data_IF_349755356438
#
_entry.id   IF_349755356438
#
_cell.length_a   1.000
_cell.length_b   1.000
_cell.length_c   1.000
_cell.angle_alpha   90.00
_cell.angle_beta   90.00
_cell.angle_gamma   90.00
#
_symmetry.space_group_name_H-M   'P 1'
#
loop_
_entity.id
_entity.type
_entity.pdbx_description
1 polymer ?
#
# COMPACT_ATOMS: atom_id res chain seq x y z
N UNK A 1 1.55 -20.86 16.73
CA UNK A 1 1.75 -19.60 16.70
C UNK A 1 3.40 -19.21 15.78
N UNK A 2 3.08 -18.04 15.12
CA UNK A 2 4.41 -18.24 13.97
C UNK A 2 5.63 -17.07 15.35
N UNK A 3 6.47 -17.73 15.37
CA UNK A 3 7.88 -16.77 16.08
C UNK A 3 8.58 -16.29 15.10
N UNK A 4 8.53 -14.65 14.98
CA UNK A 4 9.88 -14.26 14.00
C UNK A 4 11.04 -14.63 13.71
N UNK A 5 11.11 -15.08 12.68
CA UNK A 5 12.90 -15.80 11.99
C UNK A 5 13.53 -14.77 12.05
N UNK A 6 13.77 -13.80 11.96
CA UNK A 6 14.76 -12.93 12.35
C UNK A 6 14.67 -11.66 12.87
N UNK A 7 15.16 -11.06 14.23
CA UNK A 7 14.82 -9.76 14.41
C UNK A 7 16.38 -9.15 14.34
N UNK A 8 16.44 -7.53 13.71
CA UNK A 8 17.87 -6.58 13.59
C UNK A 8 17.15 -5.56 14.25
N UNK A 9 18.38 -4.83 14.70
CA UNK A 9 18.33 -3.28 14.86
C UNK A 9 18.33 -2.99 13.42
N UNK A 10 17.48 -1.42 13.54
CA UNK A 10 17.05 -0.88 12.16
C UNK A 10 18.03 0.38 12.01
N UNK A 11 18.33 0.73 13.38
CA UNK A 11 19.34 1.92 13.85
C UNK A 11 18.32 3.10 13.02
N UNK A 12 17.30 3.00 12.93
CA UNK A 12 16.28 4.77 13.45
C UNK A 12 15.92 5.11 14.97
N UNK A 13 15.97 6.42 14.73
CA UNK A 13 16.25 7.44 16.18
C UNK A 13 14.62 7.11 16.45
N UNK A 14 13.74 7.14 15.38
CA UNK A 14 12.34 6.85 15.97
C UNK A 14 11.66 6.07 14.89
N UNK A 15 10.45 5.93 15.22
CA UNK A 15 9.06 5.03 14.90
C UNK A 15 9.39 4.79 13.90
N UNK A 16 9.36 3.11 13.15
CA UNK A 16 9.45 2.79 11.81
C UNK A 16 7.90 2.60 11.31
N UNK A 17 7.33 3.16 10.27
CA UNK A 17 6.39 3.43 9.59
C UNK A 17 5.69 2.66 8.57
N UNK A 18 7.10 2.23 7.80
CA UNK A 18 6.49 1.05 6.84
C UNK A 18 8.64 0.03 6.67
N UNK A 19 7.75 -0.98 5.96
CA UNK A 19 9.24 -1.77 5.59
C UNK A 19 8.84 -2.13 4.26
N UNK A 20 9.22 -2.54 3.59
CA UNK A 20 9.01 -3.04 1.80
C UNK A 20 10.10 -4.04 1.81
N UNK A 21 9.94 -5.05 0.92
CA UNK A 21 10.74 -5.78 0.35
C UNK A 21 10.90 -5.56 -0.83
N UNK A 22 12.50 -5.20 -1.53
CA UNK A 22 12.08 -5.24 -3.23
C UNK A 22 11.69 -6.51 -3.93
N UNK A 23 11.55 -6.33 -5.27
CA UNK A 23 10.90 -7.70 -6.03
C UNK A 23 11.65 -8.98 -5.62
N UNK A 24 12.65 -8.94 -5.69
CA UNK A 24 13.42 -10.06 -5.41
C UNK A 24 13.94 -10.64 -4.12
N UNK A 25 13.18 -9.57 -3.34
CA UNK A 25 13.97 -10.07 -1.71
C UNK A 25 15.30 -9.57 -1.14
N UNK A 26 16.02 -8.87 -2.40
CA UNK A 26 17.59 -8.47 -1.94
C UNK A 26 17.63 -7.68 -0.91
N UNK A 27 16.77 -6.41 -1.28
CA UNK A 27 16.86 -5.23 -0.51
C UNK A 27 15.67 -5.02 0.30
N UNK A 28 15.54 -4.47 1.76
CA UNK A 28 14.72 -4.15 2.11
C UNK A 28 14.95 -2.50 2.56
N UNK A 29 13.23 -1.73 2.12
CA UNK A 29 13.42 0.02 2.58
C UNK A 29 12.79 -0.42 3.82
N UNK A 30 13.40 0.60 4.75
CA UNK A 30 12.36 1.15 6.30
C UNK A 30 12.09 2.79 5.94
N UNK A 31 11.40 3.04 6.44
CA UNK A 31 10.54 4.58 6.78
C UNK A 31 10.34 4.87 7.66
N UNK A 32 10.45 6.13 8.40
CA UNK A 32 10.69 6.39 9.64
C UNK A 32 10.50 7.79 10.09
N UNK A 33 9.94 8.27 11.44
CA UNK A 33 9.50 9.55 12.01
C UNK A 33 10.70 10.01 11.80
N UNK A 34 12.40 9.38 12.04
CA UNK A 34 13.27 10.52 11.92
C UNK A 34 13.93 10.79 10.40
N UNK A 35 12.74 10.88 9.79
CA UNK A 35 13.03 11.95 8.32
C UNK A 35 13.63 10.97 7.77
N UNK A 36 14.01 9.33 7.89
CA UNK A 36 15.02 9.16 6.76
C UNK A 36 14.51 7.92 6.32
N UNK A 37 14.94 7.59 4.88
CA UNK A 37 14.93 6.23 4.68
C UNK A 37 16.04 4.91 4.71
N UNK A 38 16.21 4.05 5.40
CA UNK A 38 17.12 3.06 5.36
C UNK A 38 16.93 1.96 4.33
N UNK A 39 18.21 1.52 3.37
CA UNK A 39 18.26 0.34 2.68
C UNK A 39 19.20 -0.56 3.08
N UNK A 40 18.56 -1.47 3.51
CA UNK A 40 19.26 -3.13 3.75
C UNK A 40 19.51 -3.83 2.30
N UNK A 41 20.68 -4.09 2.00
CA UNK A 41 21.13 -5.29 1.41
C UNK A 41 20.38 -6.42 2.34
N UNK A 42 19.86 -7.56 1.94
CA UNK A 42 19.24 -8.47 2.49
C UNK A 42 19.69 -9.77 1.99
N UNK A 43 20.75 -11.07 2.70
CA UNK A 43 21.41 -12.15 2.30
C UNK A 43 21.04 -13.40 3.47
N UNK A 44 20.36 -13.76 2.92
CA UNK A 44 19.06 -14.94 4.00
C UNK A 44 18.30 -14.29 5.30
N UNK A 45 19.18 -14.49 6.25
CA UNK A 45 19.07 -13.78 7.64
C UNK A 45 19.87 -12.66 8.21
N UNK A 46 20.49 -12.48 7.60
CA UNK A 46 21.62 -11.42 7.60
C UNK A 46 21.22 -9.61 6.57
N UNK A 47 21.20 -8.78 7.49
CA UNK A 47 20.67 -7.46 7.03
C UNK A 47 21.62 -6.70 7.20
N UNK A 48 22.20 -5.88 6.00
CA UNK A 48 23.66 -4.95 6.52
C UNK A 48 23.00 -3.39 5.27
N UNK A 49 23.15 -2.47 6.55
CA UNK A 49 23.16 -1.54 5.56
C UNK A 49 24.10 -0.63 4.83
N UNK A 50 23.15 -0.75 3.27
CA UNK A 50 23.35 -0.15 2.47
C UNK A 50 23.21 1.01 1.68
N UNK A 51 22.42 2.02 2.51
CA UNK A 51 22.31 3.50 2.54
C UNK A 51 21.36 4.04 3.16
N UNK A 52 21.28 5.01 3.83
CA UNK A 52 20.53 6.27 4.77
C UNK A 52 20.07 7.25 3.40
N UNK A 53 18.91 7.28 3.10
CA UNK A 53 18.17 8.34 2.29
C UNK A 53 17.82 9.26 2.75
N UNK A 54 18.52 10.69 2.87
CA UNK A 54 17.59 11.96 3.40
C UNK A 54 16.77 12.93 2.36
N UNK A 55 16.12 13.66 2.98
CA UNK A 55 15.90 15.25 1.58
C UNK A 55 14.75 14.58 2.07
N UNK A 56 13.74 14.27 2.78
CA UNK A 56 12.16 14.91 3.50
C UNK A 56 12.38 15.40 5.10
N UNK A 57 11.73 16.64 5.50
CA UNK A 57 11.70 17.31 6.08
C UNK A 57 11.07 17.06 7.24
N UNK A 58 10.20 15.76 7.23
CA UNK A 58 9.13 15.39 8.16
C UNK A 58 8.93 13.87 7.98
N UNK A 59 8.47 13.11 9.03
CA UNK A 59 8.08 11.63 9.42
C UNK A 59 8.30 11.09 7.62
N UNK A 60 8.29 10.11 7.40
CA UNK A 60 8.10 9.19 6.15
C UNK A 60 7.18 8.22 6.43
N UNK A 61 6.23 8.00 6.07
CA UNK A 61 4.92 7.95 6.23
C UNK A 61 5.05 6.24 5.43
N UNK A 62 5.61 6.04 4.28
CA UNK A 62 5.42 4.94 3.15
C UNK A 62 6.74 4.88 2.11
N UNK A 63 6.89 3.89 1.62
CA UNK A 63 7.85 3.64 0.65
C UNK A 63 7.46 2.34 -0.30
N UNK A 64 7.63 2.56 -1.70
CA UNK A 64 7.54 1.39 -2.53
C UNK A 64 8.78 1.19 -3.53
N UNK A 65 8.76 0.24 -3.66
CA UNK A 65 9.45 -0.27 -4.59
C UNK A 65 8.92 -0.26 -6.09
N UNK A 66 9.62 0.14 -7.30
CA UNK A 66 9.47 0.00 -8.13
C UNK A 66 9.55 -1.41 -9.27
N UNK A 67 8.67 -1.52 -10.45
CA UNK A 67 9.25 -3.12 -10.39
C UNK A 67 11.06 -2.61 -11.42
N UNK A 68 11.68 -3.74 -11.73
CA UNK A 68 13.34 -3.70 -11.97
C UNK A 68 12.92 -3.74 -13.51
N UNK A 69 12.43 -3.44 -13.90
CA UNK A 69 12.21 -3.33 -15.34
C UNK A 69 12.60 -2.00 -15.54
N UNK A 70 12.12 -0.79 -14.80
CA UNK A 70 12.94 0.47 -14.89
C UNK A 70 13.86 -0.03 -13.76
N UNK A 71 14.88 -0.43 -13.61
CA UNK A 71 15.61 -0.13 -12.75
C UNK A 71 15.65 -0.27 -11.40
N UNK A 72 16.61 0.26 -10.37
CA UNK A 72 16.10 -0.08 -8.79
C UNK A 72 16.00 1.35 -8.35
N UNK A 73 14.40 1.27 -8.13
CA UNK A 73 14.17 2.74 -7.98
C UNK A 73 13.35 2.45 -6.67
N UNK A 74 13.31 3.63 -6.13
CA UNK A 74 12.37 3.54 -4.37
C UNK A 74 11.38 4.92 -4.32
N UNK A 75 10.32 4.77 -4.42
CA UNK A 75 9.29 6.08 -4.12
C UNK A 75 9.22 5.68 -2.36
N UNK A 76 9.33 7.64 -2.10
CA UNK A 76 8.48 7.39 -0.79
C UNK A 76 7.97 8.62 -0.31
N UNK A 77 6.78 9.10 0.59
CA UNK A 77 5.66 9.90 0.88
C UNK A 77 6.02 10.68 2.29
N UNK A 78 5.96 11.55 2.34
CA UNK A 78 6.18 12.27 3.72
C UNK A 78 5.38 13.01 4.27
N UNK A 79 5.02 13.22 5.72
CA UNK A 79 4.46 14.60 6.15
C UNK A 79 4.78 15.68 5.96
N UNK A 80 6.08 16.24 4.95
CA UNK A 80 6.20 17.56 4.58
C UNK A 80 5.45 17.68 3.66
N UNK A 81 4.51 16.48 2.81
CA UNK A 81 3.79 16.83 1.60
C UNK A 81 4.82 16.51 0.12
N UNK A 82 5.51 16.41 0.41
CA UNK A 82 6.46 16.02 -0.57
C UNK A 82 6.49 14.26 -1.16
N UNK A 83 6.88 14.17 -2.35
CA UNK A 83 7.04 12.64 -2.81
C UNK A 83 8.59 12.85 -3.24
N UNK A 84 9.53 11.92 -2.76
CA UNK A 84 10.60 11.71 -3.67
C UNK A 84 10.64 10.43 -4.24
N UNK A 85 11.49 10.33 -5.51
CA UNK A 85 11.91 9.48 -5.95
C UNK A 85 13.25 9.27 -6.24
N UNK A 86 14.34 7.95 -5.37
CA UNK A 86 15.46 7.98 -5.60
C UNK A 86 15.58 6.51 -6.34
N UNK A 87 16.99 6.54 -6.92
CA UNK A 87 17.69 5.91 -8.36
C UNK A 87 18.95 5.27 -7.56
N UNK A 88 19.39 3.65 -7.77
CA UNK A 88 20.20 3.50 -7.39
C UNK A 88 21.17 3.40 -9.07
N UNK A 89 21.82 4.17 -9.13
CA UNK A 89 23.31 4.08 -10.10
C UNK A 89 24.14 4.22 -9.76
N UNK A 90 25.58 4.08 -9.99
CA UNK A 90 25.94 2.44 -10.13
C UNK A 90 25.15 2.04 -8.66
N UNK A 91 25.47 0.79 -8.31
CA UNK A 91 24.89 0.13 -7.50
C UNK A 91 25.68 0.58 -5.77
N UNK A 92 24.67 0.43 -4.92
CA UNK A 92 25.56 1.47 -3.57
C UNK A 92 24.93 2.87 -3.86
N UNK A 93 24.99 3.84 -5.28
CA UNK A 93 24.62 5.02 -5.07
C UNK A 93 23.29 4.97 -5.09
N UNK A 94 22.89 6.09 -4.36
CA UNK A 94 21.72 6.67 -4.26
C UNK A 94 21.38 7.73 -4.78
N UNK A 95 20.70 8.14 -5.68
CA UNK A 95 20.10 9.98 -5.99
C UNK A 95 18.99 9.52 -6.57
N UNK A 96 18.19 11.62 -5.84
CA UNK A 96 16.81 11.67 -6.07
C UNK A 96 17.26 12.05 -7.36
N UNK A 97 15.92 11.54 -8.05
CA UNK A 97 15.84 11.56 -9.78
C UNK A 97 14.53 12.65 -9.89
N UNK A 98 13.58 12.57 -8.39
CA UNK A 98 12.15 13.37 -8.98
C UNK A 98 11.95 13.89 -7.49
N UNK A 99 11.82 15.11 -7.11
CA UNK A 99 10.94 15.48 -6.11
C UNK A 99 9.29 16.22 -6.82
N UNK A 100 8.54 15.28 -5.87
CA UNK A 100 7.09 16.14 -6.29
C UNK A 100 6.36 16.89 -4.91
N UNK A 101 5.95 18.00 -5.41
CA UNK A 101 5.43 18.90 -4.33
C UNK A 101 4.15 20.15 -4.43
N UNK A 102 2.84 18.84 -5.47
CA UNK A 102 2.21 19.54 -5.56
C UNK A 102 1.01 19.85 -4.25
N UNK A 103 1.24 18.83 -3.48
CA UNK A 103 0.45 18.61 -2.11
C UNK A 103 0.29 19.69 -1.13
N UNK A 104 -0.79 20.11 -0.45
CA UNK A 104 -0.54 21.16 0.65
C UNK A 104 -0.54 20.79 1.83
N UNK A 105 -0.49 18.97 1.84
CA UNK A 105 -0.67 18.54 3.26
C UNK A 105 -0.31 17.38 3.12
N UNK A 106 0.10 16.64 4.18
CA UNK A 106 0.88 15.09 4.58
C UNK A 106 0.26 14.45 3.18
N UNK A 107 1.51 13.84 2.71
CA UNK A 107 1.45 12.58 1.18
C UNK A 107 1.30 11.08 2.37
N UNK A 108 0.01 10.67 2.08
CA UNK A 108 -0.15 9.71 3.45
C UNK A 108 0.11 8.15 2.68
N UNK A 109 0.45 7.93 1.35
CA UNK A 109 0.60 6.85 0.43
C UNK A 109 0.83 6.74 -0.94
N UNK A 110 1.87 6.04 -1.15
CA UNK A 110 2.48 5.88 -2.59
C UNK A 110 1.90 4.29 -2.82
N UNK A 111 1.97 4.55 -4.36
CA UNK A 111 2.03 3.09 -4.94
C UNK A 111 2.38 2.97 -6.36
N UNK A 112 3.32 2.38 -6.95
CA UNK A 112 3.45 2.11 -8.63
C UNK A 112 2.61 1.45 -9.21
N UNK A 113 2.34 2.02 -9.94
CA UNK A 113 0.70 1.38 -11.06
C UNK A 113 1.76 -0.49 -11.57
N UNK A 114 0.86 -1.24 -11.98
CA UNK A 114 1.27 -2.37 -12.81
C UNK A 114 1.95 -1.88 -14.10
N UNK A 115 3.66 -2.74 -14.09
CA UNK A 115 4.73 -2.41 -14.77
C UNK A 115 4.38 -2.32 -16.39
N UNK A 116 3.68 -3.00 -17.11
CA UNK A 116 2.93 -3.34 -18.63
C UNK A 116 2.25 -1.77 -18.76
N UNK A 117 1.66 -0.56 -18.00
CA UNK A 117 0.70 0.63 -18.66
C UNK A 117 2.91 1.85 -18.12
N UNK A 118 3.62 1.02 -18.00
CA UNK A 118 4.45 2.40 -17.43
C UNK A 118 5.20 2.43 -16.29
N UNK A 119 5.95 3.83 -16.21
CA UNK A 119 6.94 3.66 -14.72
C UNK A 119 5.44 5.02 -14.41
N UNK A 120 4.49 4.83 -13.56
CA UNK A 120 3.66 5.57 -13.17
C UNK A 120 3.24 5.49 -11.74
N UNK A 121 3.34 5.99 -10.53
CA UNK A 121 3.19 6.27 -9.57
C UNK A 121 2.11 7.03 -8.67
N UNK A 122 1.16 6.72 -7.83
CA UNK A 122 -0.16 7.70 -7.73
C UNK A 122 0.59 7.69 -5.99
N UNK A 123 -0.12 8.91 -5.38
CA UNK A 123 0.28 9.47 -4.36
C UNK A 123 -1.02 9.80 -3.33
N UNK A 124 -1.60 9.83 -2.67
CA UNK A 124 -2.68 9.84 -1.66
C UNK A 124 -2.31 10.58 -0.70
N UNK A 125 -2.85 11.90 -0.43
CA UNK A 125 -2.78 12.80 0.19
C UNK A 125 -3.63 13.06 1.45
N UNK A 126 -3.78 13.75 2.61
CA UNK A 126 -4.29 14.36 3.28
C UNK A 126 -4.81 15.68 2.83
N UNK A 127 -4.44 15.87 1.73
CA UNK A 127 -5.26 17.30 0.92
C UNK A 127 -6.95 17.06 0.50
N UNK A 128 -6.83 15.29 0.44
CA UNK A 128 -8.17 15.57 -0.18
C UNK A 128 -8.07 14.65 -1.67
N UNK A 129 -6.54 15.43 -2.01
CA UNK A 129 -6.10 14.91 -3.71
C UNK A 129 -5.87 13.84 -3.61
N UNK A 130 -5.20 12.76 -5.15
CA UNK A 130 -4.43 11.99 -5.17
C UNK A 130 -3.92 12.32 -6.49
N UNK A 131 -2.60 12.33 -6.30
CA UNK A 131 -1.73 12.71 -7.73
C UNK A 131 -1.26 11.43 -8.61
N UNK A 132 -0.96 11.54 -10.04
CA UNK A 132 -1.12 9.91 -10.71
C UNK A 132 0.59 10.90 -11.51
N UNK A 133 1.42 10.65 -11.08
CA UNK A 133 2.69 10.80 -11.78
C UNK A 133 2.99 10.02 -13.08
N UNK A 134 3.36 10.01 -14.15
CA UNK A 134 3.69 9.49 -14.90
C UNK A 134 4.96 10.26 -15.93
N UNK A 135 5.85 9.21 -15.53
CA UNK A 135 7.14 8.93 -16.77
C UNK A 135 7.64 9.21 -17.67
N UNK A 136 7.79 9.80 -18.52
CA UNK A 136 8.04 10.51 -20.24
C UNK A 136 8.99 10.05 -21.02
N UNK A 137 9.11 9.78 -21.85
CA UNK A 137 10.04 9.32 -22.68
C UNK A 137 11.28 10.44 -22.73
N UNK A 138 11.14 11.48 -22.50
CA UNK A 138 11.77 12.32 -22.02
C UNK A 138 12.42 13.15 -21.15
N UNK A 139 12.55 11.71 -20.01
CA UNK A 139 12.86 12.00 -19.07
C UNK A 139 12.23 12.95 -17.73
N UNK A 140 11.03 13.35 -18.09
CA UNK A 140 9.90 14.16 -17.63
C UNK A 140 8.75 13.65 -16.79
N UNK A 141 8.34 14.15 -15.92
CA UNK A 141 7.47 13.68 -14.93
C UNK A 141 5.98 14.41 -15.09
N UNK A 142 5.11 13.62 -16.06
CA UNK A 142 3.85 14.21 -16.18
C UNK A 142 3.06 14.46 -14.73
N UNK A 143 2.64 15.10 -13.63
CA UNK A 143 1.45 15.15 -12.82
C UNK A 143 -0.14 15.59 -13.84
N UNK A 144 -0.90 14.21 -13.05
CA UNK A 144 -2.63 14.55 -13.31
C UNK A 144 -2.63 14.68 -12.11
N UNK A 145 -3.64 15.65 -11.10
CA UNK A 145 -4.15 15.67 -10.38
C UNK A 145 -5.45 14.83 -10.41
N UNK A 146 -5.82 14.28 -9.39
CA UNK A 146 -7.64 13.23 -9.28
C UNK A 146 -8.23 14.00 -8.36
N UNK A 147 -8.72 14.70 -8.54
CA UNK A 147 -10.07 14.83 -6.88
C UNK A 147 -11.49 14.83 -7.33
N UNK A 148 -12.01 14.04 -6.35
CA UNK A 148 -13.81 13.94 -6.61
C UNK A 148 -14.62 15.34 -5.52
N UNK A 149 -13.70 16.22 -5.22
CA UNK A 149 -14.12 17.71 -4.54
C UNK A 149 -14.31 17.10 -2.98
N UNK A 150 -13.88 16.41 -2.77
CA UNK A 150 -14.39 15.90 -1.10
C UNK A 150 -13.78 16.31 -0.08
N UNK A 151 -12.36 17.27 -0.22
CA UNK A 151 -11.76 17.57 0.64
C UNK A 151 -11.08 17.18 1.88
N UNK A 152 -11.47 15.90 2.20
CA UNK A 152 -11.02 15.12 2.84
C UNK A 152 -10.10 14.23 3.09
N UNK A 153 -9.44 14.09 3.64
CA UNK A 153 -7.82 13.67 3.67
C UNK A 153 -7.65 12.12 3.43
N UNK A 154 -7.08 11.97 2.45
CA UNK A 154 -7.20 10.25 1.38
C UNK A 154 -5.72 9.48 2.35
N UNK A 155 -6.22 8.51 2.68
CA UNK A 155 -5.06 7.95 3.81
C UNK A 155 -4.50 6.34 3.02
N UNK A 156 -4.95 6.37 1.86
CA UNK A 156 -4.57 5.16 1.12
C UNK A 156 -4.84 4.56 -0.61
N UNK A 157 -3.93 4.15 -1.21
CA UNK A 157 -4.22 3.93 -2.80
C UNK A 157 -3.34 2.74 -3.17
N UNK A 158 -4.28 1.69 -3.72
CA UNK A 158 -3.62 0.47 -4.39
C UNK A 158 -3.92 0.51 -5.75
N UNK A 159 -3.06 0.24 -6.54
CA UNK A 159 -3.41 -0.05 -7.78
C UNK A 159 -4.12 -1.23 -7.97
N UNK A 160 -4.61 -1.83 -9.45
CA UNK A 160 -5.87 -3.01 -10.12
C UNK A 160 -4.19 -3.14 -10.35
N UNK A 161 -4.37 -4.73 -10.55
CA UNK A 161 -3.35 -5.63 -11.31
C UNK A 161 -4.28 -5.79 -12.90
N UNK A 162 -3.23 -5.88 -13.28
CA UNK A 162 -3.63 -5.72 -15.16
C UNK A 162 -4.13 -7.73 -15.04
N UNK A 163 -5.49 -7.38 -15.26
CA UNK A 163 -5.87 -8.78 -15.55
C UNK A 163 -6.23 -9.39 -16.57
N UNK A 164 -5.48 -10.74 -17.29
CA UNK A 164 -6.00 -11.55 -18.57
C UNK A 164 -7.14 -11.87 -19.05
N UNK A 165 -8.42 -11.13 -18.25
CA UNK A 165 -9.52 -11.49 -18.74
C UNK A 165 -10.88 -10.46 -18.76
N UNK A 166 -10.15 -9.18 -18.39
CA UNK A 166 -10.67 -7.90 -19.02
C UNK A 166 -11.15 -7.94 -20.20
N UNK A 167 -12.14 -7.11 -20.64
CA UNK A 167 -13.20 -6.98 -21.88
C UNK A 167 -11.92 -6.80 -22.66
N UNK A 168 -10.62 -6.16 -22.47
CA UNK A 168 -9.63 -6.30 -23.68
C UNK A 168 -9.09 -7.00 -24.77
N UNK A 169 -10.38 -8.46 -25.07
CA UNK A 169 -9.87 -9.46 -26.18
C UNK A 169 -10.37 -8.56 -27.45
N UNK A 170 -11.44 -7.91 -26.96
CA UNK A 170 -11.60 -6.80 -28.36
C UNK A 170 -10.54 -6.09 -28.52
N UNK A 171 -9.97 -5.40 -27.78
CA UNK A 171 -9.38 -3.83 -27.92
C UNK A 171 -7.94 -2.83 -27.39
N UNK A 172 -7.27 -4.42 -27.40
CA UNK A 172 -6.19 -3.85 -26.17
C UNK A 172 -5.57 -4.08 -24.46
N UNK A 173 -5.08 -3.17 -24.35
CA UNK A 173 -4.90 -3.07 -22.83
C UNK A 173 -6.11 -2.71 -21.61
N UNK A 174 -6.46 -3.03 -20.86
CA UNK A 174 -7.27 -2.61 -20.12
C UNK A 174 -7.19 -1.31 -19.67
N UNK A 175 -8.30 -0.32 -19.14
CA UNK A 175 -7.94 0.59 -18.93
C UNK A 175 -7.54 0.58 -17.06
N UNK A 176 -6.79 1.58 -16.98
CA UNK A 176 -5.92 1.82 -15.68
C UNK A 176 -7.20 2.25 -14.47
N UNK A 177 -6.62 1.44 -13.35
CA UNK A 177 -7.71 1.74 -12.22
C UNK A 177 -7.05 1.51 -10.68
N UNK A 178 -7.58 1.94 -10.23
CA UNK A 178 -6.97 1.66 -8.29
C UNK A 178 -8.13 2.34 -7.58
N UNK A 179 -7.41 1.76 -6.15
CA UNK A 179 -8.99 2.47 -5.41
C UNK A 179 -7.94 3.27 -4.01
N UNK A 180 -8.83 3.92 -3.61
CA UNK A 180 -8.50 4.85 -2.46
C UNK A 180 -9.56 4.72 -1.23
N UNK A 181 -9.14 4.89 -0.02
CA UNK A 181 -9.41 5.06 1.09
C UNK A 181 -9.49 6.24 1.38
N UNK A 182 -10.34 7.29 2.15
CA UNK A 182 -10.79 8.10 2.53
C UNK A 182 -11.02 8.68 3.86
N UNK A 183 -10.52 9.44 4.78
CA UNK A 183 -11.23 10.10 5.77
C UNK A 183 -12.79 10.10 5.65
N UNK A 184 -13.63 10.51 4.72
CA UNK A 184 -14.73 10.62 4.50
C UNK A 184 -15.29 8.92 4.52
N UNK A 185 -14.80 8.03 5.45
CA UNK A 185 -15.14 6.47 5.55
C UNK A 185 -15.64 5.55 4.42
N UNK A 186 -15.31 7.10 2.98
CA UNK A 186 -15.74 5.72 1.81
C UNK A 186 -14.21 5.44 1.10
N UNK A 187 -14.55 4.16 0.24
CA UNK A 187 -13.71 3.15 -0.55
C UNK A 187 -13.87 3.81 -2.31
N UNK A 188 -12.99 4.47 -2.55
CA UNK A 188 -13.92 4.21 -3.61
C UNK A 188 -12.68 3.55 -5.03
N UNK A 189 -13.39 3.28 -6.47
CA UNK A 189 -12.47 3.09 -7.44
C UNK A 189 -12.41 3.58 -8.75
N UNK A 190 -11.03 4.39 -9.28
CA UNK A 190 -11.05 5.17 -10.10
C UNK A 190 -10.54 4.51 -11.43
N UNK A 191 -11.13 4.96 -12.39
CA UNK A 191 -11.12 4.17 -13.55
C UNK A 191 -10.42 5.60 -14.66
N UNK A 192 -9.47 4.95 -16.12
CA UNK A 192 -8.79 6.06 -16.24
C UNK A 192 -9.62 6.20 -17.29
N UNK A 193 -10.22 7.05 -18.29
CA UNK A 193 -11.27 7.31 -18.93
C UNK A 193 -10.62 8.27 -19.93
N UNK A 194 -10.89 8.53 -21.55
CA UNK A 194 -10.42 9.75 -22.55
C UNK A 194 -10.44 10.87 -21.76
N UNK A 195 -11.85 11.65 -20.73
CA UNK A 195 -12.41 12.13 -20.22
C UNK A 195 -11.67 12.18 -19.26
N UNK A 196 -10.48 11.70 -18.63
CA UNK A 196 -10.33 11.71 -17.16
C UNK A 196 -10.26 10.99 -16.14
N UNK A 197 -9.91 10.70 -14.93
CA UNK A 197 -10.66 9.69 -13.91
C UNK A 197 -11.73 10.04 -13.86
N UNK A 198 -12.51 8.81 -13.49
CA UNK A 198 -14.19 9.04 -12.95
C UNK A 198 -13.78 8.20 -11.55
N UNK A 199 -14.26 8.17 -10.39
CA UNK A 199 -14.62 7.59 -9.55
C UNK A 199 -15.80 6.58 -9.05
N UNK A 200 -16.04 5.67 -8.83
CA UNK A 200 -17.26 5.02 -8.42
C UNK A 200 -17.08 4.77 -6.62
N UNK A 201 -17.64 4.85 -5.98
CA UNK A 201 -18.07 5.03 -4.44
C UNK A 201 -18.21 3.42 -4.56
N UNK A 202 -17.93 2.95 -3.57
CA UNK A 202 -18.35 1.41 -3.12
C UNK A 202 -19.58 1.71 -1.81
N UNK A 203 -20.10 0.92 -2.10
CA UNK A 203 -21.44 0.72 -0.68
C UNK A 203 -21.98 2.27 -1.15
N UNK A 204 -22.75 3.10 -1.72
CA UNK A 204 -23.00 4.44 -1.90
C UNK A 204 -24.30 5.03 -1.12
N UNK A 205 -25.07 3.70 -0.31
CA UNK A 205 -26.16 3.70 0.11
C UNK A 205 -26.35 3.36 1.11
N UNK A 206 -25.11 3.19 2.21
CA UNK A 206 -24.74 2.98 3.78
C UNK A 206 -23.16 2.62 3.47
N UNK A 207 -22.70 3.52 4.25
CA UNK A 207 -20.56 4.07 4.25
C UNK A 207 -20.57 2.50 4.69
N UNK A 208 -19.85 1.61 4.10
CA UNK A 208 -19.73 0.22 4.93
C UNK A 208 -18.61 0.39 6.30
N UNK A 209 -17.84 1.78 5.82
CA UNK A 209 -17.12 1.98 7.15
C UNK A 209 -17.43 3.30 7.92
N UNK A 210 -17.77 2.92 9.06
CA UNK A 210 -18.02 4.01 10.27
C UNK A 210 -17.09 5.01 10.42
N UNK A 211 -15.73 4.65 10.36
CA UNK A 211 -15.11 5.94 11.03
C UNK A 211 -13.59 5.48 9.74
N UNK A 212 -12.54 6.67 9.76
CA UNK A 212 -11.72 6.95 8.66
C UNK A 212 -11.30 5.42 7.77
N UNK A 213 -10.67 4.95 6.50
CA UNK A 213 -10.73 4.41 5.84
C UNK A 213 -9.10 4.57 6.11
N UNK A 214 -8.05 3.71 6.73
CA UNK A 214 -6.63 3.37 6.83
C UNK A 214 -6.11 2.99 5.88
N UNK A 215 -6.41 1.51 5.20
CA UNK A 215 -5.38 0.97 4.60
C UNK A 215 -6.41 0.41 3.56
N UNK A 216 -6.19 0.30 2.06
CA UNK A 216 -6.83 -0.72 0.84
C UNK A 216 -6.12 -1.23 0.46
N UNK A 217 -5.87 -2.46 -0.33
CA UNK A 217 -5.53 -3.21 -0.83
C UNK A 217 -5.96 -4.25 -1.93
N UNK A 218 -5.37 -3.69 -2.87
CA UNK A 218 -6.15 -4.54 -4.64
C UNK A 218 -5.47 -5.97 -4.80
N UNK A 219 -6.24 -7.19 -4.28
CA UNK A 219 -5.96 -8.67 -4.52
C UNK A 219 -4.70 -8.73 -5.69
N UNK A 220 -3.94 -9.22 -6.38
CA UNK A 220 -3.01 -9.60 -7.28
C UNK A 220 -3.76 -11.09 -7.97
N UNK A 221 -4.03 -10.58 -9.14
CA UNK A 221 -4.98 -11.57 -10.15
C UNK A 221 -3.99 -12.39 -10.07
N UNK A 222 -5.43 -14.00 -9.73
CA UNK A 222 -4.70 -15.10 -9.76
C UNK A 222 -5.54 -16.10 -10.77
N UNK A 223 -5.87 -15.37 -11.94
CA UNK A 223 -5.82 -16.20 -13.02
C UNK A 223 -7.77 -15.83 -12.78
N UNK A 224 -8.42 -15.65 -12.03
CA UNK A 224 -9.76 -15.59 -11.10
C UNK A 224 -10.61 -14.42 -12.33
N UNK A 225 -11.41 -14.46 -12.91
CA UNK A 225 -12.40 -13.64 -13.57
C UNK A 225 -13.02 -12.20 -12.66
N UNK A 226 -12.65 -12.68 -11.05
CA UNK A 226 -13.21 -11.64 -10.05
C UNK A 226 -11.89 -10.57 -9.67
N UNK A 227 -12.56 -9.57 -9.14
CA UNK A 227 -11.91 -8.61 -8.66
C UNK A 227 -11.86 -8.32 -7.22
N UNK A 228 -10.95 -8.68 -6.20
CA UNK A 228 -11.42 -8.54 -5.23
C UNK A 228 -10.15 -7.12 -3.82
N UNK A 229 -11.07 -6.45 -3.38
CA UNK A 229 -10.47 -5.17 -2.76
C UNK A 229 -10.59 -6.03 -1.09
N UNK A 230 -9.51 -5.33 -0.16
CA UNK A 230 -9.47 -5.15 1.24
C UNK A 230 -9.61 -3.79 1.56
N UNK A 231 -9.92 -3.62 2.64
CA UNK A 231 -10.24 -2.02 2.92
C UNK A 231 -10.37 -2.43 4.70
N UNK A 232 -9.64 -1.86 5.56
CA UNK A 232 -9.60 -1.46 6.69
C UNK A 232 -9.62 0.02 7.61
N UNK A 233 -10.51 -0.07 8.61
CA UNK A 233 -11.02 1.05 9.03
C UNK A 233 -10.52 1.21 10.68
N UNK A 234 -10.58 2.78 11.27
CA UNK A 234 -11.05 3.16 12.90
C UNK A 234 -12.23 2.08 13.43
N UNK A 235 -12.81 2.13 12.59
CA UNK A 235 -14.02 1.31 12.85
C UNK A 235 -14.06 0.26 13.73
N UNK A 236 -13.05 -0.45 13.44
CA UNK A 236 -12.38 -2.18 13.86
C UNK A 236 -12.74 -3.11 12.79
N UNK A 237 -13.26 -2.65 11.78
CA UNK A 237 -13.84 -3.55 10.89
C UNK A 237 -12.51 -3.86 9.62
N UNK A 238 -12.55 -4.85 9.04
CA UNK A 238 -12.07 -4.91 7.62
C UNK A 238 -12.86 -5.68 6.91
N UNK A 239 -13.37 -5.23 5.45
CA UNK A 239 -14.17 -5.22 4.22
C UNK A 239 -13.72 -6.24 3.42
N UNK A 240 -14.17 -7.15 2.73
CA UNK A 240 -13.66 -7.41 1.52
C UNK A 240 -14.88 -7.26 0.33
N UNK A 241 -14.70 -6.47 -0.58
CA UNK A 241 -14.96 -6.04 -1.43
C UNK A 241 -14.88 -7.19 -2.78
N UNK A 242 -15.88 -7.56 -3.29
CA UNK A 242 -15.94 -9.21 -4.49
C UNK A 242 -16.55 -8.04 -5.69
N UNK A 243 -15.90 -7.73 -6.72
CA UNK A 243 -16.73 -7.95 -7.91
C UNK A 243 -16.94 -9.23 -9.27
N UNK A 244 -17.43 -10.04 -9.20
CA UNK A 244 -17.69 -11.17 -9.72
C UNK A 244 -17.54 -11.29 -11.20
N UNK A 245 -17.72 -10.22 -11.85
CA UNK A 245 -18.07 -9.53 -13.39
C UNK A 245 -17.30 -8.24 -13.40
N UNK A 246 -16.57 -8.17 -14.45
CA UNK A 246 -15.71 -6.85 -15.03
C UNK A 246 -17.17 -5.84 -15.13
N UNK A 247 -17.06 -4.66 -14.88
CA UNK A 247 -18.33 -3.27 -14.62
C UNK A 247 -19.38 -4.23 -13.71
N UNK A 248 -19.74 -5.06 -13.47
CA UNK A 248 -20.52 -5.85 -12.23
C UNK A 248 -20.30 -5.04 -10.68
N UNK A 249 -21.42 -5.04 -10.01
CA UNK A 249 -22.03 -4.58 -8.48
C UNK A 249 -20.43 -4.73 -7.60
N UNK A 250 -19.99 -3.72 -6.39
CA UNK A 250 -19.39 -4.06 -5.66
C UNK A 250 -20.06 -5.30 -4.02
N UNK A 251 -19.79 -6.25 -3.95
CA UNK A 251 -20.23 -6.46 -2.34
C UNK A 251 -19.21 -6.80 -1.74
N UNK A 252 -19.90 -6.11 -0.46
CA UNK A 252 -19.11 -6.26 0.51
C UNK A 252 -19.39 -7.54 1.47
N UNK A 253 -17.97 -8.02 2.01
CA UNK A 253 -18.36 -9.20 3.18
C UNK A 253 -17.23 -8.41 4.00
N UNK A 254 -17.96 -8.29 5.35
CA UNK A 254 -17.08 -8.37 6.32
C UNK A 254 -16.33 -9.73 6.74
N UNK A 255 -14.67 -9.40 7.13
CA UNK A 255 -13.75 -10.45 7.29
C UNK A 255 -13.90 -11.34 8.37
N UNK A 256 -14.64 -10.55 9.78
CA UNK A 256 -15.05 -11.17 10.98
C UNK A 256 -15.95 -9.99 11.88
N UNK A 257 -16.28 -10.50 12.81
CA UNK A 257 -16.75 -9.29 13.94
C UNK A 257 -15.70 -8.80 13.98
N UNK A 258 -15.62 -7.03 14.56
CA UNK A 258 -15.26 -6.18 14.93
C UNK A 258 -14.00 -6.72 15.85
N UNK A 259 -13.00 -5.85 15.68
CA UNK A 259 -11.44 -6.25 15.74
C UNK A 259 -11.54 -5.34 17.22
N UNK A 260 -10.33 -5.76 18.28
CA UNK A 260 -10.36 -5.28 19.22
C UNK A 260 -9.68 -3.96 19.43
N UNK A 261 -9.04 -3.36 18.57
CA UNK A 261 -8.49 -2.03 18.11
C UNK A 261 -8.45 -1.81 16.64
N UNK A 262 -8.80 -0.17 16.51
CA UNK A 262 -8.51 -0.29 15.03
C UNK A 262 -7.46 -0.47 14.38
N UNK A 263 -7.79 -1.09 12.97
CA UNK A 263 -7.29 -2.09 11.89
C UNK A 263 -6.49 -0.89 10.80
N UNK A 264 -4.88 -0.61 11.06
CA UNK A 264 -4.08 0.18 10.53
C UNK A 264 -3.78 -0.33 9.12
N UNK A 265 -3.83 -1.50 8.95
CA UNK A 265 -2.52 -2.42 7.82
C UNK A 265 -3.27 -3.74 6.89
N UNK A 266 -4.22 -3.62 5.78
CA UNK A 266 -4.14 -5.01 5.14
C UNK A 266 -3.00 -5.08 4.22
N UNK A 267 -2.89 -6.47 3.76
CA UNK A 267 -1.91 -6.87 2.76
C UNK A 267 -1.95 -8.18 2.13
N UNK A 268 -2.01 -7.77 0.86
CA UNK A 268 -2.49 -9.31 0.45
C UNK A 268 -0.91 -10.28 0.01
N UNK A 269 -1.28 -11.65 0.13
CA UNK A 269 -0.08 -12.61 -0.36
C UNK A 269 0.08 -12.43 -2.28
N UNK A 270 1.35 -12.69 -2.46
CA UNK A 270 2.01 -12.96 -4.01
C UNK A 270 0.61 -13.52 -5.20
N UNK A 271 0.32 -14.38 -4.29
CA UNK A 271 -0.98 -15.39 -4.45
C UNK A 271 -2.57 -15.12 -4.41
N UNK A 272 -2.34 -13.79 -3.91
CA UNK A 272 -4.47 -13.03 -3.83
C UNK A 272 -4.74 -13.97 -2.86
N UNK A 273 -3.99 -15.18 -1.99
CA UNK A 273 -5.15 -15.78 -1.06
C UNK A 273 -5.01 -15.85 -0.10
N UNK A 274 -4.05 -15.04 0.82
CA UNK A 274 -4.18 -14.98 2.15
C UNK A 274 -3.84 -13.33 1.98
N UNK A 275 -4.42 -13.03 3.00
CA UNK A 275 -4.62 -11.66 3.76
C UNK A 275 -4.04 -11.25 5.21
N UNK A 276 -2.72 -10.62 5.08
CA UNK A 276 -2.61 -10.48 6.56
C UNK A 276 -2.91 -8.77 6.94
N UNK A 277 -3.61 -8.72 8.22
CA UNK A 277 -3.86 -7.76 8.55
C UNK A 277 -3.72 -7.17 9.91
N UNK A 278 -2.98 -6.00 10.28
CA UNK A 278 -2.55 -5.71 11.24
C UNK A 278 -3.40 -4.61 12.21
N UNK A 279 -3.73 -4.96 13.32
CA UNK A 279 -4.33 -4.12 14.42
C UNK A 279 -3.70 -3.47 15.71
N UNK A 280 -4.26 -1.99 15.98
CA UNK A 280 -3.83 -1.51 17.43
C UNK A 280 -3.42 -1.97 18.30
N UNK A 281 -4.12 -3.53 18.63
CA UNK A 281 -3.35 -4.36 19.70
C UNK A 281 -2.02 -4.66 19.73
N UNK A 282 -1.28 -4.49 18.82
CA UNK A 282 0.10 -5.19 18.40
C UNK A 282 -0.30 -6.51 17.94
N UNK A 283 -1.19 -7.04 17.24
CA UNK A 283 -1.51 -8.41 16.73
C UNK A 283 -1.52 -8.27 15.04
N UNK A 284 -0.76 -8.92 14.63
CA UNK A 284 -1.03 -9.28 13.23
C UNK A 284 -1.55 -10.74 12.46
N UNK A 285 -2.98 -11.01 12.05
CA UNK A 285 -3.33 -11.85 11.69
C UNK A 285 -3.47 -12.24 10.00
N UNK A 286 -3.15 -13.58 10.00
CA UNK A 286 -3.17 -14.21 8.62
C UNK A 286 -5.00 -14.79 8.14
N UNK A 287 -5.10 -14.60 7.35
CA UNK A 287 -6.69 -14.89 6.81
C UNK A 287 -6.43 -15.35 5.53
N UNK A 288 -7.76 -16.72 5.28
CA UNK A 288 -7.65 -17.52 3.87
C UNK A 288 -8.74 -17.98 3.99
N UNK A 289 -9.33 -17.31 2.61
CA UNK A 289 -10.58 -17.99 2.04
C UNK A 289 -10.86 -19.08 1.56
N UNK A 290 -11.71 -19.87 2.61
CA UNK A 290 -12.24 -21.46 2.52
C UNK A 290 -13.19 -21.54 1.28
N UNK A 291 -13.10 -22.72 0.93
CA UNK A 291 -13.83 -23.39 -0.37
C UNK A 291 -16.11 -22.79 -0.10
N UNK A 292 -16.13 -22.62 1.15
CA UNK A 292 -17.29 -22.22 0.99
C UNK A 292 -17.36 -20.11 1.13
N UNK A 293 -16.30 -19.91 0.59
CA UNK A 293 -16.34 -18.45 0.20
C UNK A 293 -16.21 -17.31 1.81
N UNK A 294 -16.52 -18.01 2.81
CA UNK A 294 -16.17 -18.06 4.56
C UNK A 294 -14.10 -17.57 4.25
N UNK A 295 -14.31 -16.68 5.46
CA UNK A 295 -13.17 -15.96 5.88
C UNK A 295 -12.40 -16.69 7.39
N UNK A 296 -11.14 -17.79 7.16
CA UNK A 296 -10.94 -18.25 8.15
C UNK A 296 -9.86 -17.88 8.75
N UNK A 297 -9.43 -17.44 10.20
CA UNK A 297 -8.28 -17.23 10.90
C UNK A 297 -7.22 -17.88 10.63
N UNK A 298 -6.28 -17.91 9.78
CA UNK A 298 -5.16 -19.29 9.93
C UNK A 298 -3.84 -19.31 11.29
N UNK A 299 -3.54 -17.79 11.59
CA UNK A 299 -2.44 -17.86 12.51
C UNK A 299 -2.37 -16.35 13.21
N UNK A 300 -1.97 -16.25 14.02
CA UNK A 300 -1.49 -14.75 15.04
C UNK A 300 0.20 -15.24 14.78
N UNK A 301 0.36 -14.02 14.34
CA UNK A 301 2.22 -13.50 14.65
C UNK A 301 1.73 -12.53 15.92
N UNK A 302 2.14 -12.91 16.89
CA UNK A 302 2.64 -11.91 17.90
C UNK A 302 3.91 -11.98 17.98
N UNK A 303 3.93 -10.61 18.94
CA UNK A 303 5.49 -10.37 19.09
C UNK A 303 6.00 -10.97 20.34
N UNK A 304 6.45 -12.40 20.27
CA UNK A 304 7.19 -13.11 21.33
C UNK A 304 8.69 -12.61 21.84
N UNK A 305 8.61 -10.83 21.53
CA UNK A 305 9.65 -9.85 22.40
C UNK A 305 9.52 -9.93 23.91
N UNK A 306 8.03 -10.01 24.08
CA UNK A 306 8.05 -8.93 25.51
C UNK A 306 7.87 -9.98 26.86
N UNK A 307 8.29 -11.02 27.43
CA UNK A 307 8.07 -11.50 27.69
C UNK A 307 9.10 -12.47 28.75
N UNK A 308 9.94 -12.17 28.51
CA UNK A 308 12.03 -12.10 29.33
C UNK A 308 12.46 -11.17 30.48
N UNK A 309 10.93 -10.01 30.67
CA UNK A 309 11.67 -8.95 31.97
C UNK A 309 11.34 -9.44 33.33
N UNK A 310 10.42 -10.00 33.33
CA UNK A 310 9.67 -10.37 35.19
C UNK A 310 9.50 -11.76 35.60
N UNK A 311 11.16 -12.37 35.69
CA UNK A 311 11.18 -13.47 36.49
C UNK A 311 12.59 -13.67 36.87
N UNK A 312 13.17 -12.93 37.70
CA UNK A 312 14.42 -13.08 38.67
C UNK A 312 14.70 -11.96 39.71
N UNK A 313 13.63 -11.72 40.44
CA UNK A 313 14.08 -10.87 42.31
C UNK A 313 13.09 -11.46 42.99
N UNK A 314 13.55 -12.67 43.64
CA UNK A 314 13.08 -13.51 44.88
C UNK A 314 13.83 -14.34 45.59
#
# INVERSE_FOLDING_TARGET
MATPLVTFDTQHDDMIHDAQLDYYSRKLATASSDRSIKVWDVQGEVYTLAATLNGHEGPVWQCAWAHPKFGVLLASCSYDGKVLIHRESPPGVWTPIHEHTMHDSSVNSVAWAPHEYGLILGCASADGRVSVLTHQDDDTWLTEPVDDGSRLGCNAISWAPVTALSDAAASGMPPLKFVTGSCDNNVRVWERSEAGWTPTTLGEQDPPHKDWVRDVAWAPSTGISSNVIASCSEDRTVLIWTQAEPGGPWEPTRLREPFDAPVWRVSWSITGNLLAVSSGDHKVTLWKQALNGQWDQVSDVNDAGAQEGEAKQG
#
